data_IF_892424909714
#
_entry.id   IF_892424909714
#
_cell.length_a   1.000
_cell.length_b   1.000
_cell.length_c   1.000
_cell.angle_alpha   90.00
_cell.angle_beta   90.00
_cell.angle_gamma   90.00
#
_symmetry.space_group_name_H-M   'P 1'
#
loop_
_entity.id
_entity.type
_entity.pdbx_description
1 polymer ?
#
# COMPACT_ATOMS: atom_id res chain seq x y z
N UNK A 1 -16.99 3.84 -16.17
CA UNK A 1 -16.10 2.61 -16.21
C UNK A 1 -16.84 2.08 -14.87
N UNK A 2 -17.74 2.07 -14.56
CA UNK A 2 -18.82 1.19 -13.40
C UNK A 2 -19.17 0.29 -13.93
N UNK A 3 -19.79 0.72 -14.94
CA UNK A 3 -20.54 -0.32 -15.65
C UNK A 3 -19.87 -1.72 -16.81
N UNK A 4 -18.78 -0.84 -16.87
CA UNK A 4 -17.71 -2.00 -17.79
C UNK A 4 -16.88 -3.00 -16.78
N UNK A 5 -16.70 -2.27 -15.72
CA UNK A 5 -15.86 -3.02 -14.59
C UNK A 5 -14.68 -3.73 -15.43
N UNK A 6 -14.08 -2.96 -15.90
CA UNK A 6 -12.59 -3.60 -15.86
C UNK A 6 -11.84 -4.19 -15.70
N UNK A 7 -11.98 -4.23 -14.56
CA UNK A 7 -11.20 -4.96 -12.86
C UNK A 7 -12.19 -6.58 -12.48
N UNK A 8 -12.89 -6.79 -13.13
CA UNK A 8 -14.18 -7.87 -12.49
C UNK A 8 -12.88 -9.34 -13.15
N UNK A 9 -12.51 -9.87 -11.72
CA UNK A 9 -12.00 -10.87 -11.91
C UNK A 9 -10.50 -10.72 -11.31
N UNK A 10 -10.17 -9.00 -10.73
CA UNK A 10 -9.16 -8.89 -10.47
C UNK A 10 -9.17 -9.43 -8.87
N UNK A 11 -8.08 -9.91 -8.23
CA UNK A 11 -7.96 -10.04 -6.94
C UNK A 11 -6.96 -9.20 -6.50
N UNK A 12 -6.78 -7.97 -5.47
CA UNK A 12 -5.69 -7.66 -5.12
C UNK A 12 -5.03 -7.48 -3.85
N UNK A 13 -4.41 -7.94 -3.61
CA UNK A 13 -3.30 -7.65 -2.09
C UNK A 13 -2.90 -6.44 -1.74
N UNK A 14 -3.66 -5.25 -1.38
CA UNK A 14 -2.90 -3.76 -0.92
C UNK A 14 -2.08 -4.00 0.44
N UNK A 15 -1.07 -3.53 -0.13
CA UNK A 15 -0.14 -2.94 1.28
C UNK A 15 0.44 -1.75 1.13
N UNK A 16 -0.39 -0.42 1.35
CA UNK A 16 -0.31 0.56 1.44
C UNK A 16 -0.82 1.56 1.84
N UNK A 17 0.08 2.63 2.56
CA UNK A 17 -1.25 3.78 4.28
C UNK A 17 -2.38 3.57 4.01
N UNK A 18 -2.82 3.13 5.23
CA UNK A 18 -4.75 3.33 4.99
C UNK A 18 -5.52 4.78 5.74
N UNK A 19 -5.11 5.82 4.41
CA UNK A 19 -5.48 6.69 4.62
C UNK A 19 -6.92 7.24 4.34
N UNK A 20 -7.41 8.36 4.38
CA UNK A 20 -8.51 8.89 3.10
C UNK A 20 -7.87 8.59 1.96
N UNK A 21 -7.53 8.89 1.49
CA UNK A 21 -7.20 8.77 0.03
C UNK A 21 -6.99 7.03 -0.55
N UNK A 22 -6.57 6.67 0.17
CA UNK A 22 -6.43 4.85 0.16
C UNK A 22 -7.70 4.26 0.07
N UNK A 23 -8.39 4.51 0.95
CA UNK A 23 -10.09 4.51 0.89
C UNK A 23 -10.69 4.98 0.13
N UNK A 24 -10.46 6.01 -0.64
CA UNK A 24 -11.40 5.98 -2.36
C UNK A 24 -10.85 5.14 -3.13
N UNK A 25 -9.38 5.20 -2.93
CA UNK A 25 -9.21 3.80 -3.78
C UNK A 25 -9.77 2.38 -3.78
N UNK A 26 -9.80 2.03 -2.79
CA UNK A 26 -10.29 0.48 -2.03
C UNK A 26 -11.72 0.72 -3.13
N UNK A 27 -12.63 1.74 -2.79
CA UNK A 27 -13.70 2.04 -2.94
C UNK A 27 -13.73 2.13 -4.51
N UNK A 28 -12.94 2.68 -4.94
CA UNK A 28 -12.56 2.73 -6.80
C UNK A 28 -12.52 1.79 -7.47
N UNK A 29 -11.48 0.79 -6.52
CA UNK A 29 -11.52 -0.88 -7.55
C UNK A 29 -12.30 -1.53 -7.65
N UNK A 30 -12.87 -1.49 -6.35
CA UNK A 30 -14.42 -2.38 -5.92
C UNK A 30 -15.35 -1.70 -6.80
N UNK A 31 -15.77 -0.78 -7.17
CA UNK A 31 -16.62 -0.04 -8.27
C UNK A 31 -16.25 -0.32 -9.56
N UNK A 32 -15.04 -1.02 -9.63
CA UNK A 32 -14.42 -1.17 -11.30
C UNK A 32 -14.34 -2.74 -11.05
N UNK A 33 -14.75 -3.21 -10.01
CA UNK A 33 -15.38 -4.88 -10.09
C UNK A 33 -14.03 -5.98 -9.67
N UNK A 34 -12.91 -5.03 -8.89
CA UNK A 34 -12.04 -5.80 -8.03
C UNK A 34 -12.49 -6.23 -6.83
N UNK A 35 -11.69 -7.62 -6.31
CA UNK A 35 -11.73 -7.57 -4.55
C UNK A 35 -10.42 -7.44 -4.18
N UNK A 36 -10.56 -6.76 -2.92
CA UNK A 36 -9.45 -6.49 -2.52
C UNK A 36 -9.11 -6.89 -1.06
N UNK A 37 -8.12 -6.97 -0.53
CA UNK A 37 -7.97 -7.40 0.55
C UNK A 37 -6.81 -6.23 1.36
N UNK A 38 -6.71 -5.94 1.94
CA UNK A 38 -5.62 -4.63 2.01
C UNK A 38 -5.16 -4.50 3.95
N UNK A 39 -3.52 -4.28 3.80
CA UNK A 39 -2.97 -3.60 5.13
C UNK A 39 -2.95 -2.34 5.06
N UNK A 40 -2.18 -1.84 5.90
CA UNK A 40 -1.38 -0.80 5.99
C UNK A 40 0.39 -0.72 5.64
N UNK A 41 1.29 -0.48 5.01
CA UNK A 41 2.52 -0.26 4.82
C UNK A 41 3.48 0.54 5.66
N UNK A 42 2.67 1.10 6.88
CA UNK A 42 3.44 1.62 7.86
C UNK A 42 2.81 1.60 9.42
N UNK A 43 2.94 1.19 10.69
CA UNK A 43 2.66 0.80 11.81
C UNK A 43 1.74 2.23 12.18
N UNK A 44 2.09 3.44 11.87
CA UNK A 44 1.98 4.85 12.45
C UNK A 44 0.90 5.26 11.56
N UNK A 45 1.05 5.32 10.11
CA UNK A 45 0.58 6.05 9.14
C UNK A 45 -1.11 5.92 8.94
N UNK A 46 -1.63 5.00 9.17
CA UNK A 46 -3.37 4.29 9.40
C UNK A 46 -4.01 5.65 9.83
N UNK A 47 -5.27 6.30 9.22
CA UNK A 47 -6.23 7.24 10.00
C UNK A 47 -7.21 6.17 9.81
N UNK A 48 -7.50 5.62 11.87
CA UNK A 48 -8.41 4.38 11.68
C UNK A 48 -9.76 4.99 11.48
N UNK A 49 -10.46 6.26 11.29
CA UNK A 49 -11.83 6.10 10.33
C UNK A 49 -11.71 5.39 9.45
N UNK A 50 -11.03 5.94 8.49
CA UNK A 50 -10.64 5.66 6.60
C UNK A 50 -10.69 4.04 7.47
N UNK A 51 -9.88 3.20 7.88
CA UNK A 51 -9.79 2.39 8.15
C UNK A 51 -11.28 1.69 8.46
N UNK A 52 -11.79 2.07 9.35
CA UNK A 52 -13.35 1.60 9.69
C UNK A 52 -14.58 1.96 9.05
N UNK A 53 -14.41 2.76 7.82
CA UNK A 53 -15.06 3.18 6.85
C UNK A 53 -15.22 2.11 6.08
N UNK A 54 -14.11 1.78 5.46
CA UNK A 54 -13.82 0.51 4.56
C UNK A 54 -14.20 -0.79 5.30
N UNK A 55 -14.36 -1.23 6.21
CA UNK A 55 -14.26 -2.17 7.16
C UNK A 55 -16.05 -2.21 7.30
N UNK A 56 -16.68 -1.45 8.17
CA UNK A 56 -17.99 -0.65 7.85
C UNK A 56 -18.72 -1.61 6.84
N UNK A 57 -18.46 -1.10 5.69
CA UNK A 57 -18.68 -1.91 3.95
C UNK A 57 -18.79 -3.26 4.08
N UNK A 58 -17.62 -4.20 5.24
CA UNK A 58 -17.79 -5.79 4.87
C UNK A 58 -16.49 -5.82 4.08
N UNK A 59 -15.41 -4.72 3.53
CA UNK A 59 -13.80 -5.00 2.53
C UNK A 59 -12.98 -5.19 3.92
N UNK A 60 -12.59 -6.48 3.63
CA UNK A 60 -11.12 -6.39 4.25
C UNK A 60 -9.95 -5.96 4.79
N UNK A 61 -10.01 -5.50 5.53
CA UNK A 61 -8.63 -4.28 5.93
C UNK A 61 -8.35 -4.34 7.08
N UNK A 62 -6.88 -4.71 6.88
CA UNK A 62 -6.45 -5.08 8.51
C UNK A 62 -5.18 -4.07 9.18
N UNK A 63 -5.91 -2.68 8.98
CA UNK A 63 -4.95 -1.88 9.76
C UNK A 63 -5.40 -1.31 10.73
N UNK A 64 -4.54 -0.55 11.77
CA UNK A 64 -5.00 0.87 12.76
C UNK A 64 -3.59 1.35 13.29
N UNK A 65 -3.85 2.81 13.83
CA UNK A 65 -2.82 3.66 13.87
C UNK A 65 -2.16 3.17 15.40
N UNK A 66 -0.81 2.53 14.91
CA UNK A 66 -0.04 2.50 16.47
C UNK A 66 -0.10 0.89 16.47
N UNK A 67 0.21 0.19 15.77
CA UNK A 67 0.53 -1.48 15.52
C UNK A 67 1.48 -1.79 15.97
N UNK A 68 1.78 -2.53 16.95
CA UNK A 68 3.47 -2.89 17.18
C UNK A 68 3.99 -3.82 15.64
N UNK A 69 4.79 -4.12 16.16
CA UNK A 69 5.39 -4.87 15.07
C UNK A 69 5.11 -6.39 14.48
N UNK A 70 4.72 -7.24 15.97
CA UNK A 70 3.87 -8.79 15.46
C UNK A 70 2.19 -8.02 14.85
N UNK A 71 1.92 -7.05 15.42
CA UNK A 71 0.38 -7.18 14.61
C UNK A 71 0.84 -6.49 13.71
N UNK A 72 1.77 -5.91 12.99
CA UNK A 72 2.23 -5.16 11.50
C UNK A 72 1.83 -6.94 11.06
N UNK A 73 2.96 -7.55 11.19
CA UNK A 73 2.91 -9.00 10.49
C UNK A 73 1.83 -9.49 10.43
N UNK A 74 1.20 -9.41 11.50
CA UNK A 74 -0.42 -10.59 11.90
C UNK A 74 -1.31 -9.41 10.62
N UNK A 75 -1.41 -8.34 10.09
CA UNK A 75 -2.00 -7.53 9.41
C UNK A 75 -1.67 -8.27 7.74
N UNK A 76 -0.10 -7.73 7.65
CA UNK A 76 0.37 -9.23 6.29
C UNK A 76 0.09 -10.13 6.19
N UNK A 77 -0.14 -10.87 7.15
CA UNK A 77 -0.60 -12.28 7.01
C UNK A 77 -2.11 -12.76 6.68
N UNK A 78 -3.10 -11.60 7.55
CA UNK A 78 -4.47 -11.29 7.41
C UNK A 78 -4.69 -10.95 5.87
N UNK A 79 -3.64 -9.95 4.82
CA UNK A 79 -4.27 -9.58 3.58
C UNK A 79 -3.63 -11.00 2.51
N UNK A 80 -2.88 -11.50 3.07
CA UNK A 80 -2.55 -12.86 2.34
C UNK A 80 -3.26 -14.10 2.27
N UNK A 81 -3.99 -14.17 3.33
CA UNK A 81 -4.71 -15.36 3.99
C UNK A 81 -6.31 -14.85 3.90
N UNK A 82 -6.85 -16.19 3.59
CA UNK A 82 -8.39 -15.93 3.76
C UNK A 82 -8.79 -17.30 4.59
N UNK A 83 -9.25 -17.36 5.74
CA UNK A 83 -10.15 -18.71 6.09
C UNK A 83 -8.73 -19.64 6.83
N UNK A 84 -7.69 -19.37 6.95
CA UNK A 84 -6.80 -19.72 7.09
C UNK A 84 -5.85 -20.44 5.86
N UNK A 85 -6.17 -20.19 4.49
CA UNK A 85 -5.05 -20.04 3.20
C UNK A 85 -4.68 -19.04 2.90
N UNK A 86 -3.81 -19.58 1.92
CA UNK A 86 -3.65 -18.62 1.09
C UNK A 86 -4.48 -18.38 0.21
N UNK A 87 -4.98 -16.41 0.30
CA UNK A 87 -6.08 -16.33 -0.98
C UNK A 87 -5.68 -16.47 -2.30
N UNK A 88 -6.65 -16.77 -2.89
CA UNK A 88 -6.35 -16.79 -4.35
C UNK A 88 -5.83 -15.36 -5.43
N UNK A 89 -5.32 -14.24 -4.36
CA UNK A 89 -4.89 -13.10 -5.20
C UNK A 89 -4.16 -13.43 -6.88
N UNK A 90 -4.77 -12.13 -7.33
CA UNK A 90 -3.84 -12.30 -8.54
C UNK A 90 -2.75 -11.18 -8.97
N UNK A 91 -3.01 -10.09 -8.01
CA UNK A 91 -2.28 -8.83 -8.06
C UNK A 91 -1.97 -8.30 -6.85
N UNK A 92 -0.50 -7.29 -6.62
CA UNK A 92 -0.33 -7.26 -5.39
C UNK A 92 -0.16 -5.44 -5.97
N UNK A 93 -0.26 -4.65 -5.05
CA UNK A 93 -0.23 -3.82 -5.05
C UNK A 93 0.29 -2.63 -3.61
N UNK A 94 1.47 -2.31 -3.89
CA UNK A 94 2.50 -2.24 -2.31
C UNK A 94 3.89 -1.03 -2.00
N UNK A 95 3.76 -0.66 -1.49
CA UNK A 95 4.47 0.10 -0.84
C UNK A 95 5.64 0.24 0.46
N UNK A 96 6.86 -0.27 -0.73
CA UNK A 96 7.97 -0.19 0.55
C UNK A 96 8.52 -1.83 -0.18
N UNK A 97 7.68 -2.85 -0.78
CA UNK A 97 8.16 -4.30 -1.10
C UNK A 97 7.78 -5.04 0.05
N UNK A 98 6.94 -5.01 1.47
CA UNK A 98 6.97 -5.50 2.31
C UNK A 98 6.19 -6.82 2.11
N UNK A 99 4.66 -6.47 1.60
CA UNK A 99 4.29 -7.51 0.92
C UNK A 99 4.61 -8.45 0.02
N UNK A 100 5.28 -7.93 -0.96
CA UNK A 100 5.81 -8.55 -1.89
C UNK A 100 6.81 -9.68 -1.49
N UNK A 101 7.83 -9.18 -0.78
CA UNK A 101 8.76 -9.60 -0.43
C UNK A 101 8.90 -10.75 0.63
N UNK A 102 7.45 -11.04 1.38
CA UNK A 102 6.65 -11.76 2.17
C UNK A 102 6.03 -13.30 1.59
N UNK A 103 5.23 -12.80 0.47
CA UNK A 103 4.62 -13.72 -0.59
C UNK A 103 5.90 -14.16 -0.81
N UNK A 104 7.10 -13.51 -1.76
CA UNK A 104 8.24 -14.37 -2.23
C UNK A 104 8.67 -15.41 -1.87
N UNK A 105 8.91 -15.18 -0.37
CA UNK A 105 9.57 -15.61 0.88
C UNK A 105 8.99 -17.07 1.41
N UNK A 106 7.28 -16.49 1.77
CA UNK A 106 6.79 -17.57 2.22
C UNK A 106 5.48 -18.16 2.10
N UNK A 107 5.46 -17.58 1.04
CA UNK A 107 4.05 -17.96 0.32
C UNK A 107 4.40 -17.94 -1.47
N UNK A 108 5.12 -19.16 -1.78
CA UNK A 108 5.90 -18.91 -3.15
C UNK A 108 4.91 -19.54 -4.51
N UNK A 109 3.69 -20.34 -3.85
CA UNK A 109 3.75 -21.25 -4.55
C UNK A 109 1.98 -20.20 -5.09
N UNK A 110 2.11 -18.99 -4.18
CA UNK A 110 0.97 -18.06 -4.90
C UNK A 110 1.64 -17.43 -6.27
N UNK A 111 2.61 -17.04 -6.30
CA UNK A 111 3.46 -16.54 -7.61
C UNK A 111 2.96 -17.34 -9.04
N UNK A 112 2.04 -18.69 -8.90
CA UNK A 112 1.90 -18.60 -10.15
C UNK A 112 0.68 -18.47 -10.46
N UNK A 113 0.07 -17.33 -9.60
CA UNK A 113 -1.32 -16.85 -9.99
C UNK A 113 -1.35 -15.27 -9.88
N UNK A 114 -0.01 -14.99 -9.37
CA UNK A 114 0.06 -13.45 -9.82
C UNK A 114 0.79 -12.90 -10.99
N UNK A 115 -0.31 -12.22 -11.60
CA UNK A 115 0.12 -11.67 -12.95
C UNK A 115 0.88 -10.29 -12.80
N UNK A 116 1.14 -9.95 -11.19
CA UNK A 116 2.05 -8.50 -11.69
C UNK A 116 2.06 -8.24 -10.12
N UNK A 117 2.72 -7.07 -10.23
CA UNK A 117 3.03 -6.24 -8.90
C UNK A 117 2.54 -4.64 -9.27
N UNK A 118 2.54 -3.70 -8.39
CA UNK A 118 2.76 -2.32 -9.03
C UNK A 118 3.44 -1.58 -7.65
N UNK A 119 3.89 -0.98 -7.59
CA UNK A 119 5.35 -1.14 -6.69
C UNK A 119 5.12 1.38 -6.21
N UNK A 120 4.88 1.56 -5.37
CA UNK A 120 4.62 2.67 -5.07
C UNK A 120 5.97 3.43 -4.67
N UNK A 121 6.74 2.63 -3.93
CA UNK A 121 7.68 4.23 -3.74
C UNK A 121 8.94 3.57 -4.32
N UNK A 122 10.17 4.51 -3.69
CA UNK A 122 11.40 4.31 -3.85
C UNK A 122 12.47 3.25 -3.19
N UNK A 123 11.75 2.85 -1.90
CA UNK A 123 12.71 2.02 -1.00
C UNK A 123 11.80 0.44 -2.13
N UNK A 124 10.79 0.43 -2.06
CA UNK A 124 10.01 -0.52 -2.78
C UNK A 124 11.03 -0.71 -3.98
N UNK A 125 10.48 -0.52 -4.85
CA UNK A 125 11.67 0.23 -6.02
C UNK A 125 12.86 -0.76 -6.41
N UNK A 126 13.54 -0.08 -4.96
CA UNK A 126 15.19 -0.59 -4.83
C UNK A 126 14.94 -1.95 -4.54
N UNK A 127 14.10 -2.34 -4.12
CA UNK A 127 13.68 -4.10 -2.82
C UNK A 127 13.75 -4.66 -4.64
N UNK A 128 12.48 -4.24 -5.29
CA UNK A 128 12.73 -5.05 -6.25
C UNK A 128 13.83 -5.32 -7.29
N UNK A 129 14.58 -3.98 -7.40
CA UNK A 129 15.43 -3.85 -8.59
C UNK A 129 16.80 -5.02 -7.78
N UNK A 130 16.66 -5.57 -6.78
CA UNK A 130 17.78 -5.93 -5.72
C UNK A 130 17.57 -7.80 -6.26
N UNK A 131 15.98 -7.50 -6.04
CA UNK A 131 15.71 -9.10 -6.37
C UNK A 131 15.40 -9.33 -7.56
N UNK A 132 15.45 -8.50 -8.59
CA UNK A 132 15.37 -9.23 -10.23
C UNK A 132 17.04 -9.56 -10.55
N UNK A 133 18.00 -8.73 -9.72
CA UNK A 133 19.47 -8.77 -10.14
C UNK A 133 19.67 -10.33 -9.25
N UNK A 134 19.30 -10.85 -8.42
CA UNK A 134 19.76 -12.11 -7.69
C UNK A 134 18.88 -13.51 -7.99
N UNK A 135 17.92 -12.72 -9.59
CA UNK A 135 16.49 -13.68 -9.79
C UNK A 135 15.81 -14.57 -9.06
N UNK A 136 15.75 -13.47 -8.02
CA UNK A 136 14.58 -13.88 -6.70
C UNK A 136 13.29 -13.12 -7.38
N UNK A 137 12.70 -12.30 -8.40
CA UNK A 137 11.89 -11.53 -8.33
C UNK A 137 11.54 -12.23 -9.36
N UNK A 138 9.67 -13.34 -9.40
CA UNK A 138 9.17 -14.31 -9.68
C UNK A 138 8.17 -13.65 -11.21
N UNK A 139 7.85 -12.68 -10.70
CA UNK A 139 6.16 -11.82 -11.26
C UNK A 139 7.07 -10.35 -11.74
N UNK A 140 6.37 -10.07 -13.02
CA UNK A 140 6.56 -8.70 -13.27
C UNK A 140 6.18 -7.76 -12.14
N UNK A 141 7.02 -6.59 -12.19
CA UNK A 141 6.96 -5.30 -11.12
C UNK A 141 6.70 -4.17 -12.30
N UNK A 142 5.51 -3.56 -11.74
CA UNK A 142 5.75 -1.97 -12.44
C UNK A 142 6.14 -0.98 -11.41
N UNK A 143 7.07 -0.08 -11.63
CA UNK A 143 7.85 0.91 -11.11
C UNK A 143 7.09 2.24 -11.51
N UNK A 144 5.91 2.09 -10.48
CA UNK A 144 4.90 3.41 -10.09
C UNK A 144 5.14 4.50 -10.01
N UNK A 145 6.19 4.36 -9.21
CA UNK A 145 7.19 5.55 -8.48
C UNK A 145 7.75 6.76 -9.03
N UNK A 146 8.50 5.80 -10.15
CA UNK A 146 9.23 7.02 -11.48
C UNK A 146 8.43 7.12 -12.52
N UNK A 147 7.23 7.04 -12.47
CA UNK A 147 6.23 7.66 -13.78
C UNK A 147 6.50 9.09 -13.38
N UNK A 148 6.47 9.91 -14.24
CA UNK A 148 6.46 11.43 -14.10
C UNK A 148 5.05 12.30 -13.66
N UNK A 149 3.96 11.26 -13.62
CA UNK A 149 2.80 12.10 -12.69
C UNK A 149 3.03 11.22 -11.21
N UNK A 150 4.18 10.41 -10.94
CA UNK A 150 3.64 10.59 -9.65
C UNK A 150 5.88 10.91 -8.93
N UNK A 151 6.65 10.51 -9.55
CA UNK A 151 7.77 11.12 -8.50
C UNK A 151 8.18 12.68 -9.40
N UNK A 152 7.58 13.29 -10.37
CA UNK A 152 7.65 14.56 -10.55
C UNK A 152 6.66 15.47 -9.48
N UNK A 153 5.54 15.06 -9.22
CA UNK A 153 4.78 15.64 -8.55
C UNK A 153 4.16 15.40 -7.28
N UNK A 154 4.04 13.66 -6.56
CA UNK A 154 3.93 13.60 -5.32
C UNK A 154 5.39 13.73 -4.60
N UNK A 155 6.65 13.06 -5.06
CA UNK A 155 7.75 13.27 -4.11
C UNK A 155 8.36 14.46 -3.80
N UNK A 156 7.84 15.50 -5.23
CA UNK A 156 8.69 16.71 -4.87
C UNK A 156 7.87 17.33 -4.65
N UNK A 157 6.46 17.37 -4.27
CA UNK A 157 5.03 18.51 -3.71
C UNK A 157 4.51 17.79 -2.96
N UNK A 158 4.33 17.01 -3.00
CA UNK A 158 2.98 16.22 -1.51
C UNK A 158 3.81 15.84 0.06
N UNK A 159 5.35 15.56 -0.23
CA UNK A 159 6.23 15.59 0.92
C UNK A 159 6.10 17.08 1.97
N UNK A 160 6.46 18.03 0.37
CA UNK A 160 6.44 19.58 1.12
C UNK A 160 5.03 19.68 1.82
N UNK A 161 4.23 19.70 0.92
CA UNK A 161 2.62 20.11 1.59
C UNK A 161 2.84 18.94 2.90
N UNK A 162 2.72 17.94 2.79
CA UNK A 162 2.50 16.93 3.78
C UNK A 162 3.56 16.84 5.24
N UNK A 163 4.58 17.80 5.12
CA UNK A 163 5.51 18.11 5.87
C UNK A 163 4.99 19.18 6.77
N UNK A 164 4.38 20.42 6.02
CA UNK A 164 4.32 21.88 6.47
C UNK A 164 2.90 21.35 7.28
N UNK A 165 1.96 20.84 6.65
CA UNK A 165 0.63 20.31 7.20
C UNK A 165 0.71 19.73 8.99
N UNK A 166 1.19 18.76 8.62
CA UNK A 166 2.13 17.84 9.81
C UNK A 166 2.29 18.62 10.83
N UNK A 167 3.79 19.52 10.95
CA UNK A 167 3.97 20.06 11.78
C UNK A 167 3.28 21.39 12.59
N UNK A 168 1.70 21.87 11.35
CA UNK A 168 1.11 22.74 12.17
C UNK A 168 0.07 22.08 12.76
N UNK A 169 -0.61 21.29 12.23
CA UNK A 169 -1.25 19.95 13.16
C UNK A 169 -0.98 19.72 14.21
N UNK A 170 0.73 19.07 14.36
CA UNK A 170 0.94 18.48 15.33
C UNK A 170 1.30 19.48 16.45
N UNK A 171 1.57 20.91 16.27
CA UNK A 171 2.51 21.63 17.27
C UNK A 171 1.35 22.59 17.60
N UNK A 172 0.05 23.13 16.61
CA UNK A 172 -0.37 24.33 16.39
C UNK A 172 0.74 25.53 16.54
N UNK A 173 1.80 25.23 15.59
CA UNK A 173 2.50 26.52 15.80
C UNK A 173 2.87 27.19 14.06
N UNK A 174 2.82 28.62 14.33
CA UNK A 174 3.01 29.49 13.35
C UNK A 174 4.42 29.29 12.73
N UNK A 175 4.87 28.46 11.47
CA UNK A 175 5.71 28.14 10.96
C UNK A 175 6.79 29.69 10.86
N UNK A 176 5.76 30.71 10.34
CA UNK A 176 6.45 32.35 9.87
C UNK A 176 7.58 32.28 11.06
N UNK A 177 8.55 32.81 10.59
CA UNK A 177 10.13 33.23 11.72
C UNK A 177 10.35 32.79 12.49
N UNK A 178 10.17 31.19 11.91
CA UNK A 178 10.94 30.07 12.42
C UNK A 178 12.31 29.72 12.03
N UNK A 179 12.94 29.58 12.81
CA UNK A 179 14.69 28.42 12.28
C UNK A 179 14.62 26.85 12.02
N UNK A 180 14.94 26.52 10.89
CA UNK A 180 14.87 25.14 10.68
C UNK A 180 15.71 24.66 10.27
N UNK A 181 16.32 23.46 10.39
CA UNK A 181 17.50 22.32 10.27
C UNK A 181 17.12 21.33 9.70
N UNK A 182 17.71 21.00 8.12
CA UNK A 182 16.82 19.33 7.49
C UNK A 182 18.51 19.04 7.34
N UNK A 183 18.48 18.08 7.84
CA UNK A 183 19.14 16.77 7.56
C UNK A 183 19.61 15.61 6.51
#
# INVERSE_FOLDING_TARGET
YRDEQPLKGAKIMGCIHMTIQTAVLIETLIDLGAEVRWSSCNIFSTQDHAAAAIAAKGIPVFAWKGETEEEYEWCLDQTINKDGKPWDANMILDDGGDLTIKVHKEYPEMLENIHGISEETTTGVKRLKEMLSKGELKVPAINVNDSITKSKNDNKYGCRHGLDDAIKRGTDMLLSGKKALVI
#
